data_IF_985945376267
#
_entry.id   IF_985945376267
#
_cell.length_a   1.000
_cell.length_b   1.000
_cell.length_c   1.000
_cell.angle_alpha   90.00
_cell.angle_beta   90.00
_cell.angle_gamma   90.00
#
_symmetry.space_group_name_H-M   'P 1'
#
loop_
_entity.id
_entity.type
_entity.pdbx_description
1 polymer ?
#
# COMPACT_ATOMS: atom_id res chain seq x y z
N UNK A 1 -13.05 -19.17 -1.36
CA UNK A 1 -13.64 -18.22 -0.39
C UNK A 1 -14.12 -16.68 -0.71
N UNK A 2 -15.10 -16.40 -0.63
CA UNK A 2 -15.45 -14.68 -0.71
C UNK A 2 -14.78 -13.94 -0.04
N UNK A 3 -14.19 -12.64 -0.51
CA UNK A 3 -13.20 -11.86 -0.16
C UNK A 3 -13.79 -10.40 -1.02
N UNK A 4 -13.70 -9.59 0.53
CA UNK A 4 -13.96 -8.23 0.20
C UNK A 4 -12.49 -7.38 -0.43
N UNK A 5 -12.37 -6.75 -1.28
CA UNK A 5 -11.25 -5.89 -1.60
C UNK A 5 -12.14 -4.57 -1.97
N UNK A 6 -11.88 -3.57 -0.83
CA UNK A 6 -11.59 -2.32 -0.94
C UNK A 6 -10.97 -1.53 -1.42
N UNK A 7 -11.15 -0.37 -2.43
CA UNK A 7 -9.96 0.14 -3.04
C UNK A 7 -9.08 -0.84 -4.61
N UNK A 8 -10.26 -1.54 -5.12
CA UNK A 8 -9.63 -2.43 -6.12
C UNK A 8 -10.14 -2.09 -7.60
N UNK A 9 -10.28 -0.67 -7.66
CA UNK A 9 -10.11 0.01 -8.94
C UNK A 9 -8.73 0.54 -9.16
N UNK A 10 -7.87 1.12 -7.42
CA UNK A 10 -6.60 1.49 -7.13
C UNK A 10 -5.43 0.46 -7.64
N UNK A 11 -4.21 0.90 -7.96
CA UNK A 11 -3.00 0.46 -8.22
C UNK A 11 -2.98 -0.54 -7.31
N UNK A 12 -2.47 -1.25 -6.72
CA UNK A 12 -2.34 -2.18 -5.59
C UNK A 12 -3.82 -3.40 -6.01
N UNK A 13 -4.83 -2.09 -5.63
CA UNK A 13 -6.53 -3.12 -5.81
C UNK A 13 -6.36 -4.01 -7.08
N UNK A 14 -6.28 -3.15 -7.90
CA UNK A 14 -6.33 -3.64 -9.80
C UNK A 14 -5.56 -5.14 -10.02
N UNK A 15 -4.53 -4.86 -9.61
CA UNK A 15 -3.29 -6.06 -9.81
C UNK A 15 -4.28 -7.28 -8.82
N UNK A 16 -4.51 -6.78 -7.25
CA UNK A 16 -4.43 -7.99 -6.44
C UNK A 16 -5.94 -8.24 -7.08
N UNK A 17 -6.75 -7.69 -7.31
CA UNK A 17 -8.52 -8.15 -8.26
C UNK A 17 -8.05 -9.61 -9.51
N UNK A 18 -7.21 -8.79 -10.26
CA UNK A 18 -6.80 -9.85 -11.56
C UNK A 18 -5.88 -11.30 -10.65
N UNK A 19 -5.03 -10.55 -10.00
CA UNK A 19 -4.30 -11.71 -9.07
C UNK A 19 -4.92 -12.98 -8.61
N UNK A 20 -6.20 -12.81 -8.06
CA UNK A 20 -7.51 -13.37 -7.19
C UNK A 20 -8.35 -14.10 -7.56
N UNK A 21 -8.89 -13.17 -8.94
CA UNK A 21 -9.69 -13.67 -9.26
C UNK A 21 -10.56 -15.02 -9.74
N UNK A 22 -9.39 -15.63 -10.10
CA UNK A 22 -9.02 -16.78 -10.69
C UNK A 22 -8.71 -18.24 -9.07
N UNK A 23 -8.69 -18.09 -7.86
CA UNK A 23 -8.86 -18.27 -7.06
C UNK A 23 -9.96 -18.45 -5.84
N UNK A 24 -10.53 -17.24 -6.19
CA UNK A 24 -11.64 -16.75 -5.20
C UNK A 24 -12.75 -15.62 -5.76
N UNK A 25 -13.65 -15.85 -4.73
CA UNK A 25 -14.48 -15.19 -5.24
C UNK A 25 -14.65 -13.95 -4.27
N UNK A 26 -14.51 -12.89 -5.63
CA UNK A 26 -14.25 -11.13 -4.99
C UNK A 26 -15.14 -10.28 -5.27
N UNK A 27 -15.80 -9.83 -4.33
CA UNK A 27 -16.23 -8.54 -3.99
C UNK A 27 -15.72 -7.10 -4.31
N UNK A 28 -15.78 -6.28 -5.33
CA UNK A 28 -15.19 -4.77 -5.19
C UNK A 28 -16.11 -4.02 -4.45
N UNK A 29 -15.15 -3.02 -3.87
CA UNK A 29 -15.69 -1.72 -3.01
C UNK A 29 -14.83 -0.93 -3.49
N UNK A 30 -15.46 0.28 -4.70
CA UNK A 30 -14.45 1.27 -5.12
C UNK A 30 -15.50 2.76 -5.01
N UNK A 31 -14.44 4.17 -5.21
CA UNK A 31 -15.13 5.19 -5.42
C UNK A 31 -15.79 4.78 -6.95
N UNK A 32 -17.13 5.84 -7.24
CA UNK A 32 -17.83 6.60 -6.36
C UNK A 32 -18.48 5.68 -5.20
N UNK A 33 -18.74 4.00 -4.84
CA UNK A 33 -19.51 3.58 -4.01
C UNK A 33 -18.51 3.95 -2.77
N UNK A 34 -19.11 5.04 -1.99
CA UNK A 34 -18.01 5.03 -0.84
C UNK A 34 -18.17 3.97 0.59
N UNK A 35 -17.39 4.10 0.98
CA UNK A 35 -17.41 2.54 2.00
C UNK A 35 -18.21 3.21 3.24
N UNK A 36 -18.37 4.46 3.59
CA UNK A 36 -18.73 4.93 4.52
C UNK A 36 -20.67 4.46 4.15
N UNK A 37 -21.00 4.25 3.58
CA UNK A 37 -22.61 4.03 2.89
C UNK A 37 -23.12 2.82 2.09
N UNK A 38 -22.08 2.28 1.17
CA UNK A 38 -21.59 0.81 0.31
C UNK A 38 -22.60 -0.21 1.31
N UNK A 39 -23.13 -0.97 0.82
CA UNK A 39 -23.71 -2.28 1.31
C UNK A 39 -22.51 -2.78 1.97
N UNK A 40 -22.00 -3.91 2.95
CA UNK A 40 -20.64 -5.00 2.85
C UNK A 40 -21.54 -6.13 2.68
N UNK A 41 -20.79 -6.96 2.24
CA UNK A 41 -21.32 -8.23 1.61
C UNK A 41 -21.07 -9.05 2.69
N UNK A 42 -21.31 -10.18 2.99
CA UNK A 42 -20.95 -11.44 4.45
C UNK A 42 -19.52 -12.05 3.41
N UNK A 43 -18.28 -11.89 3.91
CA UNK A 43 -17.31 -12.72 3.41
C UNK A 43 -16.28 -13.46 4.44
N UNK A 44 -15.36 -13.66 4.18
CA UNK A 44 -14.69 -14.96 4.99
C UNK A 44 -13.43 -14.31 5.16
N UNK A 45 -12.31 -13.24 4.62
CA UNK A 45 -11.74 -12.48 4.29
C UNK A 45 -12.20 -10.95 3.76
N UNK A 46 -11.65 -9.63 4.36
CA UNK A 46 -11.72 -8.54 3.67
C UNK A 46 -9.57 -8.10 3.66
N UNK A 47 -9.54 -7.74 2.10
CA UNK A 47 -8.59 -6.93 1.85
C UNK A 47 -8.78 -5.21 2.16
N UNK A 48 -8.43 -4.45 2.67
CA UNK A 48 -8.98 -3.61 2.99
C UNK A 48 -7.18 -2.37 2.44
N UNK A 49 -7.57 -2.15 1.22
CA UNK A 49 -7.07 -1.22 0.60
C UNK A 49 -7.24 0.15 0.41
N UNK A 50 -8.39 0.87 0.44
CA UNK A 50 -8.96 1.68 0.25
C UNK A 50 -8.64 2.95 1.19
N UNK A 51 -8.02 4.10 0.75
CA UNK A 51 -7.38 5.05 1.69
C UNK A 51 -6.95 6.48 0.65
N UNK A 52 -7.00 7.75 1.12
CA UNK A 52 -6.01 8.88 0.50
C UNK A 52 -4.61 8.25 0.76
N UNK A 53 -4.00 8.57 0.27
CA UNK A 53 -2.50 8.07 -0.35
C UNK A 53 -1.92 9.24 -1.06
N UNK A 54 -0.12 9.31 -0.06
CA UNK A 54 0.40 10.30 -1.07
C UNK A 54 0.55 11.43 0.13
N UNK A 55 2.26 10.90 0.31
CA UNK A 55 2.73 11.59 1.47
C UNK A 55 2.75 13.48 1.06
N UNK A 56 3.06 13.77 -0.08
CA UNK A 56 3.10 15.41 -0.23
C UNK A 56 1.79 16.08 -0.88
N UNK A 57 0.76 15.03 -1.27
CA UNK A 57 -0.57 15.61 -1.35
C UNK A 57 -1.49 15.52 0.13
N UNK A 58 -1.09 15.04 1.06
CA UNK A 58 -1.35 14.82 2.69
C UNK A 58 -0.99 16.15 2.99
N UNK A 59 0.25 16.69 2.49
CA UNK A 59 0.23 18.50 3.52
C UNK A 59 -0.54 19.37 2.69
N UNK A 60 -1.12 19.43 1.57
CA UNK A 60 -2.01 20.02 1.24
C UNK A 60 -3.56 19.90 1.62
N UNK A 61 -3.45 18.82 1.71
CA UNK A 61 -5.32 18.42 2.25
C UNK A 61 -5.03 17.66 3.89
N UNK A 62 -4.88 18.12 4.52
CA UNK A 62 -4.55 17.16 6.03
C UNK A 62 -5.97 16.65 6.38
N UNK A 63 -6.69 17.37 6.47
CA UNK A 63 -8.16 17.12 7.17
C UNK A 63 -8.79 15.78 6.12
N UNK A 64 -8.48 16.06 4.73
CA UNK A 64 -8.81 14.52 3.96
C UNK A 64 -8.98 13.49 4.38
N UNK A 65 -7.11 13.43 4.74
CA UNK A 65 -6.31 11.81 5.53
C UNK A 65 -6.64 11.91 6.37
N UNK A 66 -6.92 12.57 6.74
CA UNK A 66 -7.39 12.17 8.69
C UNK A 66 -8.51 11.24 9.02
N UNK A 67 -9.73 12.83 8.31
CA UNK A 67 -11.20 12.19 8.75
C UNK A 67 -11.32 10.86 7.95
N UNK A 68 -11.05 10.50 5.96
CA UNK A 68 -11.63 9.91 5.49
C UNK A 68 -11.04 8.58 5.76
N UNK A 69 -9.35 8.04 5.84
CA UNK A 69 -8.61 7.44 6.41
C UNK A 69 -9.28 6.93 7.61
N UNK A 70 -9.28 7.32 8.91
CA UNK A 70 -9.72 6.62 9.62
C UNK A 70 -11.03 6.42 10.00
N UNK A 71 -12.45 7.20 9.69
CA UNK A 71 -13.76 6.96 9.29
C UNK A 71 -13.99 5.70 8.29
N UNK A 72 -13.33 5.77 7.01
CA UNK A 72 -13.48 4.16 6.64
C UNK A 72 -12.92 2.92 6.86
N UNK A 73 -11.65 2.88 7.60
CA UNK A 73 -10.92 2.15 8.22
C UNK A 73 -11.76 1.90 9.89
N UNK A 74 -12.22 2.71 9.98
CA UNK A 74 -12.66 2.28 11.59
C UNK A 74 -14.04 1.40 11.26
N UNK A 75 -14.88 1.87 10.00
CA UNK A 75 -16.07 0.97 9.47
C UNK A 75 -16.23 -0.62 9.60
N UNK A 76 -15.07 -0.44 8.43
CA UNK A 76 -14.32 -2.20 7.99
C UNK A 76 -14.14 -2.55 9.01
N UNK A 77 -13.44 -1.93 10.71
CA UNK A 77 -12.60 -2.74 11.32
C UNK A 77 -14.05 -3.05 11.87
N UNK A 78 -15.17 -2.30 12.59
CA UNK A 78 -16.70 -2.39 13.26
C UNK A 78 -17.40 -3.59 12.76
N UNK A 79 -17.45 -3.24 11.41
CA UNK A 79 -18.09 -4.62 11.34
C UNK A 79 -18.14 -6.15 10.93
N UNK A 80 -16.49 -6.17 10.55
CA UNK A 80 -15.80 -7.34 10.30
C UNK A 80 -15.25 -7.87 11.46
N UNK A 81 -15.49 -7.65 12.87
CA UNK A 81 -14.67 -7.48 13.86
C UNK A 81 -14.32 -9.32 14.20
N UNK A 82 -15.29 -10.40 13.37
CA UNK A 82 -15.04 -11.61 13.77
C UNK A 82 -14.72 -12.10 12.46
N UNK A 83 -13.99 -11.67 11.47
CA UNK A 83 -13.63 -11.81 9.99
C UNK A 83 -12.20 -11.53 9.77
N UNK A 84 -11.32 -12.26 9.12
CA UNK A 84 -9.59 -12.03 9.12
C UNK A 84 -10.03 -10.67 7.99
N UNK A 85 -9.20 -9.21 8.51
CA UNK A 85 -8.72 -8.30 7.72
C UNK A 85 -7.18 -7.99 7.54
N UNK A 86 -6.91 -8.05 6.33
CA UNK A 86 -5.64 -7.48 6.28
C UNK A 86 -5.80 -5.96 5.46
N UNK A 87 -5.08 -5.02 6.32
CA UNK A 87 -4.96 -3.71 6.49
C UNK A 87 -3.44 -3.50 5.51
N UNK A 88 -4.11 -2.22 4.64
CA UNK A 88 -2.93 -1.97 4.10
C UNK A 88 -2.23 -0.33 4.86
N UNK A 89 -1.11 -0.80 5.12
CA UNK A 89 -0.26 0.74 6.00
C UNK A 89 0.44 1.27 4.78
N UNK A 90 1.62 1.74 5.60
CA UNK A 90 2.73 1.98 4.95
C UNK A 90 4.01 2.51 5.39
N UNK A 91 5.65 2.25 5.14
CA UNK A 91 6.74 2.62 5.36
C UNK A 91 6.83 4.18 6.25
N UNK A 92 5.98 5.27 5.64
CA UNK A 92 5.58 6.68 5.65
C UNK A 92 5.58 6.13 7.67
N UNK A 93 4.48 5.69 8.10
CA UNK A 93 4.53 5.15 9.59
C UNK A 93 5.56 5.34 10.33
N UNK A 94 6.73 5.06 10.29
CA UNK A 94 8.34 4.71 10.73
C UNK A 94 8.73 5.97 11.23
N UNK A 95 8.27 7.30 10.50
CA UNK A 95 9.02 8.83 10.79
C UNK A 95 7.78 9.97 11.48
N UNK A 96 6.13 9.37 11.27
CA UNK A 96 5.25 10.00 11.20
C UNK A 96 5.41 11.27 11.09
N UNK A 97 6.05 11.85 9.72
CA UNK A 97 6.29 13.07 9.23
C UNK A 97 5.33 13.89 8.35
N UNK A 98 4.08 12.84 8.38
CA UNK A 98 3.11 13.29 6.84
C UNK A 98 1.64 13.36 7.90
N UNK A 99 0.43 13.91 7.34
CA UNK A 99 -0.83 13.71 7.78
C UNK A 99 -1.29 12.29 7.18
N UNK A 100 -1.18 11.51 6.14
CA UNK A 100 -0.75 10.06 5.26
C UNK A 100 -0.25 9.56 6.47
N UNK A 101 0.83 9.54 7.10
CA UNK A 101 1.38 8.48 8.01
C UNK A 101 0.87 8.32 9.50
N UNK A 102 0.42 9.49 9.72
CA UNK A 102 -0.76 9.57 11.09
C UNK A 102 -1.41 9.36 10.86
N UNK A 103 -2.56 9.40 9.72
CA UNK A 103 -3.75 8.84 9.80
C UNK A 103 -3.90 7.36 9.71
N UNK A 104 -2.81 6.33 8.81
CA UNK A 104 -2.10 5.16 8.73
C UNK A 104 -1.47 4.58 10.32
N UNK A 105 -1.13 5.63 11.02
CA UNK A 105 -0.53 4.50 12.34
C UNK A 105 -1.46 5.08 13.26
N UNK A 106 -2.91 6.03 13.56
CA UNK A 106 -3.68 5.87 14.04
C UNK A 106 -4.67 4.71 13.64
N UNK A 107 -4.98 4.50 12.57
CA UNK A 107 -5.77 2.71 12.35
C UNK A 107 -4.80 1.82 13.09
N UNK A 108 -3.67 1.71 12.49
CA UNK A 108 -2.73 0.86 13.18
C UNK A 108 -3.24 0.66 15.05
N UNK A 109 -3.27 2.06 15.52
CA UNK A 109 -3.13 1.63 17.16
C UNK A 109 -4.77 0.83 17.36
N UNK A 110 -5.79 1.30 16.85
CA UNK A 110 -7.33 1.12 16.79
C UNK A 110 -7.52 -0.54 16.36
N UNK A 111 -6.53 -1.00 15.34
CA UNK A 111 -6.89 -2.18 14.88
C UNK A 111 -6.87 -3.44 15.58
N UNK A 112 -8.32 -4.22 15.55
CA UNK A 112 -8.87 -5.05 16.28
C UNK A 112 -8.03 -6.65 16.30
N UNK A 113 -7.97 -7.78 17.50
CA UNK A 113 -7.08 -8.30 17.24
C UNK A 113 -7.29 -9.31 15.80
N UNK A 114 -8.11 -9.32 14.97
CA UNK A 114 -8.44 -10.06 13.94
C UNK A 114 -7.77 -9.70 12.48
N UNK A 115 -7.31 -8.63 12.72
CA UNK A 115 -6.37 -7.48 11.44
C UNK A 115 -5.23 -7.91 11.29
N UNK A 116 -4.59 -8.04 10.12
CA UNK A 116 -3.15 -8.62 9.98
C UNK A 116 -2.93 -6.99 9.22
N UNK A 117 -1.95 -5.84 10.14
CA UNK A 117 -0.64 -5.31 9.22
C UNK A 117 -0.31 -5.29 8.56
N UNK A 118 -0.34 -4.58 7.13
CA UNK A 118 0.72 -4.54 6.59
C UNK A 118 0.94 -3.22 5.87
N UNK A 119 2.46 -3.34 5.64
CA UNK A 119 3.54 -2.12 5.75
C UNK A 119 3.84 -2.08 4.14
N UNK A 120 3.33 -1.61 3.51
CA UNK A 120 3.83 -1.38 2.42
C UNK A 120 5.16 -0.31 1.83
N UNK A 121 5.95 -0.77 1.32
CA UNK A 121 7.19 0.02 0.51
C UNK A 121 6.72 0.65 -0.61
N UNK A 122 7.90 0.88 -1.02
CA UNK A 122 7.77 1.84 -2.80
C UNK A 122 7.56 0.88 -3.44
N UNK A 123 6.12 0.41 -3.92
CA UNK A 123 5.45 -0.27 -4.95
C UNK A 123 5.33 0.29 -6.43
N UNK A 124 5.87 -0.45 -7.41
CA UNK A 124 5.82 -0.13 -8.67
C UNK A 124 5.53 -1.28 -9.88
N UNK A 125 5.63 -0.87 -10.64
CA UNK A 125 5.13 -1.84 -11.64
C UNK A 125 3.87 -2.50 -12.37
N UNK A 126 3.41 -2.73 -13.72
CA UNK A 126 2.40 -3.44 -14.10
C UNK A 126 1.17 -2.30 -14.34
N UNK A 127 -0.07 -2.69 -14.60
CA UNK A 127 -0.96 -1.77 -15.30
C UNK A 127 -1.65 -1.08 -13.64
N UNK A 128 -2.30 0.15 -14.08
CA UNK A 128 -2.72 1.34 -13.35
C UNK A 128 -1.77 1.48 -12.24
N UNK A 129 -0.35 1.65 -12.69
CA UNK A 129 0.33 2.09 -11.54
C UNK A 129 0.87 3.57 -11.57
N UNK A 130 0.93 4.28 -10.28
CA UNK A 130 0.63 5.50 -10.31
C UNK A 130 1.75 6.49 -11.06
N UNK A 131 0.90 7.15 -12.11
CA UNK A 131 1.53 7.99 -12.96
C UNK A 131 2.79 9.61 -12.39
N UNK A 132 2.07 9.65 -11.24
CA UNK A 132 2.62 10.64 -10.48
C UNK A 132 4.34 10.23 -9.56
N UNK A 133 4.03 8.75 -9.47
CA UNK A 133 5.41 8.53 -9.10
C UNK A 133 6.35 8.02 -9.60
N UNK A 134 7.91 7.66 -8.96
CA UNK A 134 9.29 7.37 -10.31
C UNK A 134 8.87 6.69 -11.27
N UNK A 135 7.89 5.57 -10.96
CA UNK A 135 8.16 4.87 -12.00
C UNK A 135 7.09 5.16 -12.92
N UNK A 136 5.77 5.71 -12.96
CA UNK A 136 4.92 6.34 -13.55
C UNK A 136 5.63 7.37 -14.48
N UNK A 137 6.30 8.49 -13.72
CA UNK A 137 7.16 9.48 -14.58
C UNK A 137 8.05 8.64 -15.73
N UNK A 138 8.92 8.17 -15.35
CA UNK A 138 10.02 7.42 -16.30
C UNK A 138 9.39 6.67 -17.04
N UNK A 139 8.68 5.66 -17.47
CA UNK A 139 7.66 5.50 -18.22
C UNK A 139 6.39 5.99 -18.95
N UNK A 140 6.19 7.32 -18.29
CA UNK A 140 5.72 8.44 -19.34
C UNK A 140 6.54 8.84 -19.74
N UNK A 141 7.65 9.27 -20.12
CA UNK A 141 8.72 9.65 -20.54
C UNK A 141 8.88 11.54 -19.66
N UNK A 142 8.12 11.52 -18.59
CA UNK A 142 8.02 12.99 -17.86
C UNK A 142 8.68 12.96 -16.63
N UNK A 143 9.19 12.37 -16.25
CA UNK A 143 10.59 12.47 -15.40
C UNK A 143 11.54 13.62 -16.00
N UNK A 144 11.47 14.53 -14.94
CA UNK A 144 12.34 16.14 -15.26
C UNK A 144 14.00 15.84 -14.43
N UNK A 145 13.89 15.12 -13.02
CA UNK A 145 15.05 15.20 -11.98
C UNK A 145 15.12 13.74 -11.17
N UNK A 146 15.99 13.46 -11.17
CA UNK A 146 16.13 12.20 -9.89
C UNK A 146 16.60 12.81 -8.85
N UNK A 147 16.94 12.56 -7.50
CA UNK A 147 17.05 12.55 -5.83
C UNK A 147 17.77 11.53 -5.54
N UNK A 148 18.14 11.94 -4.14
CA UNK A 148 19.45 10.95 -3.36
C UNK A 148 18.24 9.92 -2.55
N UNK A 149 17.21 9.89 -2.14
CA UNK A 149 16.84 8.97 -1.12
C UNK A 149 17.07 7.70 -1.87
N UNK A 150 16.93 6.56 -0.88
CA UNK A 150 17.07 5.32 -1.03
C UNK A 150 15.67 5.21 -0.42
N UNK A 151 15.06 3.59 -1.36
CA UNK A 151 13.93 3.26 -1.68
C UNK A 151 13.69 1.86 -1.43
N UNK A 152 12.94 1.09 -0.79
CA UNK A 152 12.77 -0.50 -0.69
C UNK A 152 11.87 -0.41 -2.04
N UNK A 153 12.25 -0.66 -3.06
CA UNK A 153 11.16 -0.73 -3.94
C UNK A 153 11.01 -2.48 -4.40
N UNK A 154 9.26 -2.46 -4.32
CA UNK A 154 8.67 -4.12 -4.63
C UNK A 154 8.00 -3.88 -5.71
N UNK A 155 8.32 -4.81 -6.44
CA UNK A 155 7.28 -5.18 -8.22
C UNK A 155 5.60 -5.19 -7.56
N UNK A 156 4.46 -4.85 -8.13
CA UNK A 156 3.23 -4.93 -7.19
C UNK A 156 2.85 -6.59 -7.48
N UNK A 157 3.26 -7.48 -8.34
CA UNK A 157 3.24 -8.30 -8.71
C UNK A 157 3.75 -9.40 -7.24
N UNK A 158 5.25 -9.04 -6.79
CA UNK A 158 5.44 -9.31 -5.30
C UNK A 158 4.47 -9.12 -3.80
N UNK A 159 3.63 -7.81 -4.16
CA UNK A 159 2.93 -7.53 -3.26
C UNK A 159 1.35 -7.89 -3.46
N UNK A 160 0.96 -8.49 -4.20
CA UNK A 160 -0.13 -9.42 -4.46
C UNK A 160 0.50 -11.14 -3.55
N UNK A 161 1.28 -11.37 -4.29
CA UNK A 161 2.09 -12.83 -3.79
C UNK A 161 2.26 -13.02 -2.30
N UNK A 162 2.60 -11.41 -1.92
CA UNK A 162 2.57 -11.49 -0.42
C UNK A 162 1.13 -11.26 0.35
N UNK A 163 0.01 -10.69 -0.01
CA UNK A 163 -1.41 -10.58 0.40
C UNK A 163 -1.70 -11.99 0.29
N UNK A 164 -1.59 -13.11 -0.73
CA UNK A 164 -2.21 -13.95 -1.21
C UNK A 164 -1.63 -14.88 0.16
N UNK A 165 -0.04 -14.82 0.27
CA UNK A 165 0.52 -16.09 1.37
C UNK A 165 -0.12 -15.43 2.90
N UNK A 166 -0.75 -14.24 3.63
CA UNK A 166 -1.28 -13.59 4.45
C UNK A 166 -2.87 -13.60 4.88
N UNK A 167 -3.45 -14.23 2.98
CA UNK A 167 -4.92 -14.30 3.56
C UNK A 167 -4.74 -15.76 4.78
N UNK A 168 -4.12 -16.67 3.76
CA UNK A 168 -3.66 -18.28 4.72
C UNK A 168 -3.14 -18.18 5.24
N UNK A 169 -1.80 -17.63 5.79
CA UNK A 169 -0.54 -17.78 7.19
C UNK A 169 -1.01 -16.72 7.98
N UNK A 170 -1.54 -15.44 7.31
CA UNK A 170 -1.19 -14.16 8.23
C UNK A 170 -1.81 -14.39 9.24
N UNK A 171 -1.72 -13.88 10.50
CA UNK A 171 -2.08 -14.10 12.11
C UNK A 171 -2.52 -12.73 12.31
N UNK A 172 -3.67 -12.70 13.09
CA UNK A 172 -4.23 -11.31 13.11
C UNK A 172 -3.56 -10.27 14.34
N UNK A 173 -3.64 -9.32 14.91
CA UNK A 173 -2.37 -8.49 15.58
C UNK A 173 -1.59 -8.26 15.26
N UNK A 174 -0.82 -9.18 14.02
CA UNK A 174 0.58 -9.08 13.85
C UNK A 174 0.73 -8.14 12.69
N UNK A 175 2.23 -7.34 12.30
CA UNK A 175 2.71 -6.84 11.22
C UNK A 175 3.48 -7.42 10.73
N UNK A 176 3.13 -7.20 9.24
CA UNK A 176 3.97 -7.72 8.33
C UNK A 176 4.53 -6.48 7.42
N UNK A 177 6.13 -6.38 7.13
CA UNK A 177 6.72 -5.69 6.66
C UNK A 177 6.95 -6.49 4.89
N UNK A 178 6.37 -5.76 3.82
CA UNK A 178 6.24 -5.83 2.47
C UNK A 178 7.39 -5.21 1.44
N UNK A 179 9.33 -5.62 1.82
CA UNK A 179 9.11 -5.19 0.75
C UNK A 179 10.57 -5.97 0.60
N UNK A 180 12.07 -5.92 0.12
CA UNK A 180 13.04 -6.55 0.17
C UNK A 180 14.18 -6.54 1.46
N UNK A 181 14.17 -5.85 2.10
CA UNK A 181 15.38 -4.90 2.70
C UNK A 181 16.40 -4.03 1.99
N UNK A 182 16.57 -4.22 0.72
CA UNK A 182 17.31 -3.43 -0.37
C UNK A 182 17.07 -2.50 -0.99
N UNK A 183 17.29 -1.29 -0.05
CA UNK A 183 16.54 -0.11 -0.47
C UNK A 183 17.89 0.51 -1.37
N UNK A 184 17.67 0.68 -2.58
CA UNK A 184 18.45 1.44 -3.79
C UNK A 184 18.42 3.02 -4.19
N UNK A 185 18.69 3.29 -4.74
CA UNK A 185 18.73 5.20 -5.13
C UNK A 185 17.70 4.62 -6.20
N UNK A 186 16.92 6.17 -6.65
CA UNK A 186 15.92 5.87 -7.73
C UNK A 186 17.05 6.02 -8.97
N UNK A 187 18.43 6.66 -9.13
CA UNK A 187 18.71 6.45 -10.53
C UNK A 187 19.32 5.04 -10.66
N UNK A 188 19.46 3.84 -9.07
CA UNK A 188 19.82 2.55 -9.69
C UNK A 188 18.87 1.92 -10.23
N UNK A 189 17.67 2.16 -8.80
CA UNK A 189 16.20 1.35 -9.99
C UNK A 189 15.97 1.72 -11.47
N UNK A 190 16.25 3.00 -11.65
CA UNK A 190 15.82 3.49 -13.27
C UNK A 190 16.57 2.72 -14.14
N UNK A 191 17.90 2.76 -13.93
CA UNK A 191 18.79 1.39 -14.44
C UNK A 191 18.55 0.39 -14.70
N UNK A 192 17.99 -0.18 -13.57
CA UNK A 192 17.46 -1.79 -13.25
C UNK A 192 15.77 -2.05 -14.03
N UNK A 193 15.07 -1.25 -14.22
CA UNK A 193 14.18 -1.38 -14.89
C UNK A 193 14.52 -0.65 -16.43
N UNK A 194 15.60 -0.54 -16.93
CA UNK A 194 15.87 -0.10 -18.46
C UNK A 194 16.01 1.62 -18.81
N UNK A 195 15.75 2.46 -18.18
CA UNK A 195 15.39 3.76 -18.10
C UNK A 195 16.94 4.72 -18.29
N UNK A 196 16.95 5.12 -19.27
CA UNK A 196 18.65 5.72 -19.05
C UNK A 196 18.79 7.18 -19.65
N UNK A 197 17.70 7.68 -19.35
CA UNK A 197 18.04 9.17 -19.70
C UNK A 197 18.48 9.83 -18.62
N UNK A 198 19.59 10.75 -19.04
CA UNK A 198 20.50 11.47 -17.50
C UNK A 198 19.29 12.61 -17.57
N UNK A 199 19.54 12.71 -15.54
CA UNK A 199 18.83 13.58 -15.55
C UNK A 199 19.30 14.70 -14.23
N UNK A 200 18.78 15.69 -13.95
CA UNK A 200 19.64 16.67 -13.09
C UNK A 200 18.92 16.10 -11.36
N UNK A 201 19.73 16.09 -10.49
CA UNK A 201 19.74 15.92 -9.55
C UNK A 201 19.18 17.04 -8.53
N UNK A 202 18.12 16.78 -7.94
CA UNK A 202 17.89 17.45 -6.79
C UNK A 202 17.13 17.38 -5.62
N UNK A 203 17.90 18.28 -4.61
CA UNK A 203 17.23 18.21 -3.18
C UNK A 203 15.55 18.20 -2.71
N UNK A 204 15.34 17.26 -1.84
CA UNK A 204 13.57 17.24 -1.87
C UNK A 204 13.60 17.38 -0.34
N UNK A 205 13.37 18.18 0.49
CA UNK A 205 12.90 18.26 2.06
C UNK A 205 11.99 17.68 2.26
N UNK A 206 11.61 17.16 3.42
CA UNK A 206 10.27 17.13 4.16
C UNK A 206 9.70 15.06 3.78
N UNK A 207 11.33 14.69 3.27
CA UNK A 207 11.20 13.25 3.07
C UNK A 207 11.94 12.45 3.77
N UNK A 208 11.86 10.96 4.24
CA UNK A 208 12.69 10.00 4.56
C UNK A 208 14.03 9.87 3.85
N UNK A 209 15.10 9.74 4.06
CA UNK A 209 16.00 9.64 3.48
C UNK A 209 16.38 8.17 2.54
N UNK A 210 15.69 7.50 3.98
CA UNK A 210 16.01 6.18 3.69
C UNK A 210 14.60 5.21 4.32
N UNK A 211 14.01 4.54 3.23
CA UNK A 211 12.66 3.53 3.88
C UNK A 211 13.26 2.48 3.34
N UNK A 212 13.52 1.17 4.54
CA UNK A 212 14.02 -0.42 4.48
C UNK A 212 12.84 -1.11 4.64
N UNK A 213 12.49 -1.96 4.59
CA UNK A 213 11.87 -3.22 5.00
C UNK A 213 12.24 -4.05 5.86
N UNK A 214 11.82 -4.72 7.06
CA UNK A 214 12.35 -5.67 7.71
C UNK A 214 11.60 -7.38 7.06
N UNK A 215 12.21 -7.70 6.20
CA UNK A 215 10.75 -9.10 5.52
C UNK A 215 11.06 -10.10 6.53
N UNK A 216 11.73 -10.31 7.68
CA UNK A 216 11.86 -11.17 8.03
C UNK A 216 10.49 -12.24 8.41
N UNK A 217 9.53 -11.67 8.84
CA UNK A 217 8.17 -12.27 9.10
C UNK A 217 7.53 -12.92 7.56
N UNK A 218 7.76 -12.16 6.82
CA UNK A 218 7.13 -12.42 5.51
C UNK A 218 8.01 -13.43 4.86
N UNK A 219 9.50 -13.86 5.19
CA UNK A 219 9.86 -14.65 4.52
C UNK A 219 9.89 -16.06 5.46
N UNK A 220 10.46 -15.76 6.87
CA UNK A 220 9.25 -17.37 7.31
C UNK A 220 8.38 -18.02 7.19
N UNK A 221 7.10 -16.93 6.24
CA UNK A 221 5.90 -17.48 5.98
C UNK A 221 6.21 -17.74 4.32
N UNK A 222 7.69 -18.17 3.96
CA UNK A 222 7.89 -18.16 2.44
C UNK A 222 7.27 -17.86 1.14
N UNK A 223 7.77 -16.45 1.99
CA UNK A 223 7.67 -15.20 0.62
C UNK A 223 8.46 -15.02 -0.13
#
# INVERSE_FOLDING_TARGET
MEILITGHNGFIGSNLYNYLNSYHNIYGIDYPNDILNAELPKVDCVIHLAGSTGVRESHKNPKKYLDNNIKITKRIFDHYKDTKILFASTSSVKELQSPYAISKYACELIAPKNVVIMRFFTVWGDYNYRKNMLYGLAIEGKLDYITEHKRDFTHVYEVCRAIKILIDKGVGGELYEIGHGKPISPLDFLKKIGYNKVLPFRKVEGESNITCADPTKMKELGW
#
